data_IF_438987061975
#
_entry.id   IF_438987061975
#
_cell.length_a   1.000
_cell.length_b   1.000
_cell.length_c   1.000
_cell.angle_alpha   90.00
_cell.angle_beta   90.00
_cell.angle_gamma   90.00
#
_symmetry.space_group_name_H-M   'P 1'
#
loop_
_entity.id
_entity.type
_entity.pdbx_description
1 polymer ?
#
# COMPACT_ATOMS: atom_id res chain seq x y z
N UNK A 1 -8.42 4.72 17.30
CA UNK A 1 -8.23 6.05 16.32
C UNK A 1 -7.07 5.51 15.08
N UNK A 2 -5.98 5.00 15.30
CA UNK A 2 -4.92 4.54 13.82
C UNK A 2 -5.94 3.48 13.42
N UNK A 3 -6.66 2.90 14.04
CA UNK A 3 -7.14 1.43 13.27
C UNK A 3 -8.73 2.01 12.46
N UNK A 4 -8.80 3.42 12.77
CA UNK A 4 -10.09 3.82 12.36
C UNK A 4 -9.47 4.67 10.84
N UNK A 5 -8.34 5.42 10.92
CA UNK A 5 -8.09 5.82 9.69
C UNK A 5 -7.52 5.27 8.86
N UNK A 6 -6.38 4.05 9.25
CA UNK A 6 -6.09 3.09 7.99
C UNK A 6 -7.42 2.44 7.28
N UNK A 7 -8.34 2.38 8.23
CA UNK A 7 -9.80 1.82 7.60
C UNK A 7 -10.23 2.61 7.00
N UNK A 8 -10.45 3.56 7.27
CA UNK A 8 -10.53 5.02 5.81
C UNK A 8 -9.60 4.69 4.59
N UNK A 9 -8.61 4.91 5.33
CA UNK A 9 -7.45 4.83 4.07
C UNK A 9 -7.23 3.87 2.94
N UNK A 10 -7.66 2.59 3.22
CA UNK A 10 -7.81 1.38 2.91
C UNK A 10 -9.41 1.72 1.56
N UNK A 11 -10.12 1.96 2.31
CA UNK A 11 -11.93 2.01 1.74
C UNK A 11 -11.70 3.08 0.55
N UNK A 12 -10.58 3.75 0.85
CA UNK A 12 -10.37 5.16 -0.50
C UNK A 12 -9.88 4.49 -1.44
N UNK A 13 -8.54 3.35 -1.02
CA UNK A 13 -8.04 2.95 -2.20
C UNK A 13 -8.63 1.65 -2.59
N UNK A 14 -9.20 1.06 -2.21
CA UNK A 14 -10.30 0.38 -2.68
C UNK A 14 -11.36 0.69 -3.70
N UNK A 15 -11.98 1.75 -3.25
CA UNK A 15 -12.74 2.04 -3.95
C UNK A 15 -11.98 3.09 -5.46
N UNK A 16 -10.53 3.09 -5.45
CA UNK A 16 -10.17 3.90 -6.42
C UNK A 16 -9.95 3.11 -7.30
N UNK A 17 -9.95 1.50 -7.36
CA UNK A 17 -9.60 0.62 -8.24
C UNK A 17 -11.10 0.02 -8.72
N UNK A 18 -10.34 0.38 -10.71
CA UNK A 18 -11.53 0.42 -11.26
C UNK A 18 -11.55 -1.43 -11.59
N UNK A 19 -12.05 -1.98 -11.29
CA UNK A 19 -12.18 -3.81 -11.47
C UNK A 19 -12.34 -3.76 -13.07
N UNK A 20 -12.71 -2.89 -14.11
CA UNK A 20 -12.62 -3.05 -15.48
C UNK A 20 -11.25 -2.47 -16.07
N UNK A 21 -10.58 -2.10 -15.46
CA UNK A 21 -8.92 -1.48 -16.24
C UNK A 21 -7.90 -2.48 -15.80
N UNK A 22 -7.30 -2.56 -17.05
CA UNK A 22 -5.67 -3.74 -17.10
C UNK A 22 -5.12 -3.78 -15.48
N UNK A 23 -4.45 -4.82 -15.25
CA UNK A 23 -3.71 -4.69 -13.81
C UNK A 23 -3.13 -3.44 -13.72
N UNK A 24 -1.70 -3.28 -14.60
CA UNK A 24 -1.29 -1.65 -14.65
C UNK A 24 -1.88 -0.95 -14.25
N UNK A 25 -2.88 -0.55 -14.71
CA UNK A 25 -4.55 0.73 -14.43
C UNK A 25 -4.04 0.54 -12.92
N UNK A 26 -4.72 -0.65 -12.55
CA UNK A 26 -5.28 -0.94 -11.46
C UNK A 26 -4.10 -0.48 -10.31
N UNK A 27 -2.81 -0.70 -10.51
CA UNK A 27 -1.87 -0.26 -9.85
C UNK A 27 -1.36 0.62 -9.80
N UNK A 28 -1.42 1.54 -10.59
CA UNK A 28 -1.47 2.89 -10.87
C UNK A 28 -2.39 3.60 -10.15
N UNK A 29 -3.50 2.99 -10.36
CA UNK A 29 -4.77 3.80 -9.78
C UNK A 29 -4.71 3.69 -8.11
N UNK A 30 -4.27 2.48 -7.36
CA UNK A 30 -3.92 2.25 -6.45
C UNK A 30 -3.01 2.84 -5.51
N UNK A 31 -1.56 2.96 -5.98
CA UNK A 31 -0.69 3.84 -5.53
C UNK A 31 -1.05 5.20 -5.61
N UNK A 32 -1.81 5.54 -6.33
CA UNK A 32 -2.04 7.33 -6.70
C UNK A 32 -2.98 7.77 -5.28
N UNK A 33 -3.91 6.42 -5.08
CA UNK A 33 -5.13 6.45 -4.45
C UNK A 33 -4.14 7.06 -3.09
N UNK A 34 -3.38 5.79 -2.84
CA UNK A 34 -2.67 5.63 -1.22
C UNK A 34 -1.77 7.11 -1.02
N UNK A 35 -1.06 7.48 -1.75
CA UNK A 35 -0.45 8.66 -1.65
C UNK A 35 -0.67 9.74 -1.87
N UNK A 36 -2.16 10.02 -2.74
CA UNK A 36 -3.05 11.33 -2.57
C UNK A 36 -3.11 11.28 -1.34
N UNK A 37 -3.93 10.24 -0.89
CA UNK A 37 -5.01 10.27 0.82
C UNK A 37 -3.70 10.76 1.65
N UNK A 38 -2.59 10.07 1.72
CA UNK A 38 -1.37 10.70 2.26
C UNK A 38 -1.00 11.72 2.77
N UNK A 39 -0.72 12.27 0.84
CA UNK A 39 0.21 13.71 1.18
C UNK A 39 -0.95 14.57 1.21
N UNK A 40 -2.23 14.64 1.46
CA UNK A 40 -3.53 15.10 1.38
C UNK A 40 -3.71 15.77 3.24
N UNK A 41 -3.06 14.42 4.04
CA UNK A 41 -3.49 14.88 5.48
C UNK A 41 -1.98 14.28 6.18
N UNK A 42 -1.60 15.57 6.20
CA UNK A 42 -0.33 15.45 7.21
C UNK A 42 -0.56 14.96 8.75
N UNK A 43 -1.78 15.16 9.16
CA UNK A 43 -1.88 14.76 10.48
C UNK A 43 -2.30 13.08 10.57
N UNK A 44 -2.85 12.70 8.99
CA UNK A 44 -3.26 11.13 8.99
C UNK A 44 -1.41 10.63 8.95
N UNK A 45 -0.99 11.36 8.12
CA UNK A 45 0.44 10.79 7.45
C UNK A 45 1.33 10.59 9.14
N UNK A 46 1.56 11.71 9.73
CA UNK A 46 2.26 11.31 11.10
C UNK A 46 1.85 10.54 12.34
N UNK A 47 0.36 10.10 12.10
CA UNK A 47 0.12 9.02 13.24
C UNK A 47 0.00 7.50 12.30
N UNK A 48 0.37 7.66 10.95
CA UNK A 48 0.09 6.01 10.86
C UNK A 48 1.60 5.59 10.74
N UNK A 49 2.87 6.38 10.49
CA UNK A 49 3.60 6.59 10.29
C UNK A 49 4.70 6.93 11.32
N UNK A 50 5.10 7.90 12.17
CA UNK A 50 5.74 8.28 13.33
C UNK A 50 4.97 7.78 14.76
N UNK A 51 3.66 8.53 15.00
CA UNK A 51 3.47 8.24 16.04
C UNK A 51 3.12 7.18 16.91
N UNK A 52 2.55 6.39 15.96
CA UNK A 52 2.09 4.76 16.33
C UNK A 52 3.47 4.04 17.00
N UNK A 53 5.00 4.50 16.29
CA UNK A 53 5.86 3.57 16.71
C UNK A 53 6.08 4.30 18.44
N UNK A 54 5.90 5.52 19.14
CA UNK A 54 5.54 5.52 20.39
C UNK A 54 5.02 5.09 20.97
N UNK A 55 4.33 3.76 20.74
CA UNK A 55 3.30 3.25 21.49
C UNK A 55 2.95 2.27 22.02
N UNK A 56 4.63 1.87 21.52
CA UNK A 56 5.20 0.20 22.15
C UNK A 56 4.82 -0.73 21.41
N UNK A 57 4.56 -1.91 22.01
CA UNK A 57 4.03 -3.37 21.87
C UNK A 57 2.08 -3.08 21.25
N UNK A 58 1.17 -2.42 21.45
CA UNK A 58 0.42 -2.01 20.99
C UNK A 58 0.46 -1.16 19.47
N UNK A 59 0.99 -0.09 19.47
CA UNK A 59 1.36 0.64 18.50
C UNK A 59 1.71 -0.31 17.45
N UNK A 60 2.49 -1.51 17.72
CA UNK A 60 3.37 -2.70 16.50
C UNK A 60 2.05 -3.55 16.15
N UNK A 61 1.26 -3.88 17.28
CA UNK A 61 0.58 -4.57 16.92
C UNK A 61 -0.69 -3.98 15.73
N UNK A 62 -1.08 -2.72 15.90
CA UNK A 62 -1.90 -1.83 15.25
C UNK A 62 -1.26 -1.82 13.62
N UNK A 63 -0.09 -1.47 13.73
CA UNK A 63 0.62 -1.39 12.48
C UNK A 63 0.81 -2.50 11.88
N UNK A 64 0.80 -3.59 12.30
CA UNK A 64 0.85 -5.06 11.69
C UNK A 64 -0.55 -5.39 11.15
N UNK A 65 -1.70 -4.91 12.00
CA UNK A 65 -2.91 -5.20 11.14
C UNK A 65 -2.97 -4.40 9.82
N UNK A 66 -2.76 -3.08 10.06
CA UNK A 66 -2.36 -1.94 8.55
C UNK A 66 -1.91 -2.79 7.84
N UNK A 67 -1.06 -3.04 7.74
CA UNK A 67 -0.16 -3.60 6.47
C UNK A 67 -0.94 -4.81 6.57
N UNK A 68 -1.38 -5.81 7.29
CA UNK A 68 -1.87 -6.98 6.64
C UNK A 68 -3.20 -6.78 6.24
N UNK A 69 -4.31 -5.88 6.33
CA UNK A 69 -5.19 -5.22 4.86
C UNK A 69 -4.83 -4.79 3.94
N UNK A 70 -3.68 -3.90 3.95
CA UNK A 70 -3.16 -3.14 2.49
C UNK A 70 -2.62 -4.86 1.71
N UNK A 71 -1.70 -5.21 1.97
CA UNK A 71 -1.39 -7.08 1.81
C UNK A 71 -2.58 -8.00 1.66
N UNK A 72 -3.72 -7.96 2.09
CA UNK A 72 -5.03 -9.10 1.68
C UNK A 72 -5.45 -7.89 0.86
N UNK A 73 -5.44 -6.49 0.52
CA UNK A 73 -6.25 -6.16 -0.57
C UNK A 73 -5.01 -6.51 -1.92
N UNK A 74 -3.83 -6.14 -1.64
CA UNK A 74 -2.66 -6.61 -2.67
C UNK A 74 -3.34 -8.12 -3.24
N UNK A 75 -3.81 -9.21 -2.21
CA UNK A 75 -3.58 -10.75 -2.55
C UNK A 75 -4.93 -10.72 -3.78
N UNK A 76 -5.92 -9.63 -2.95
CA UNK A 76 -7.45 -10.14 -3.57
C UNK A 76 -7.36 -9.20 -5.14
N UNK A 77 -6.69 -8.17 -5.34
CA UNK A 77 -6.62 -8.03 -6.27
C UNK A 77 -5.79 -8.53 -7.60
N UNK A 78 -4.72 -9.29 -7.16
CA UNK A 78 -3.95 -9.60 -7.98
C UNK A 78 -4.26 -10.98 -8.36
N UNK A 79 -4.90 -12.20 -7.72
CA UNK A 79 -4.91 -13.13 -7.58
C UNK A 79 -6.19 -13.69 -7.86
N UNK A 80 -7.53 -13.02 -7.62
CA UNK A 80 -8.36 -12.78 -7.95
C UNK A 80 -9.17 -12.17 -9.32
N UNK A 81 -8.07 -12.08 -10.41
CA UNK A 81 -8.77 -11.30 -11.50
C UNK A 81 -9.52 -12.13 -12.52
N UNK A 82 -10.78 -12.03 -12.87
CA UNK A 82 -11.53 -12.37 -13.80
C UNK A 82 -11.32 -12.68 -14.86
N UNK A 83 -10.89 -13.83 -15.58
CA UNK A 83 -10.37 -14.47 -17.09
C UNK A 83 -9.05 -14.37 -17.09
N UNK A 84 -8.05 -14.08 -16.10
CA UNK A 84 -6.64 -13.42 -16.74
C UNK A 84 -5.73 -14.07 -15.47
N UNK A 85 -4.92 -14.40 -15.43
CA UNK A 85 -3.68 -15.16 -14.20
C UNK A 85 -2.79 -14.61 -14.98
N UNK A 86 -1.92 -13.38 -14.19
CA UNK A 86 -0.76 -12.48 -14.15
C UNK A 86 0.45 -13.50 -14.12
N UNK A 87 0.16 -14.46 -13.24
CA UNK A 87 0.84 -15.09 -12.84
C UNK A 87 0.62 -16.91 -13.22
N UNK A 88 1.60 -18.19 -13.23
CA UNK A 88 1.43 -19.04 -13.12
C UNK A 88 1.17 -19.51 -11.60
N UNK A 89 1.66 -19.41 -10.69
CA UNK A 89 1.04 -19.27 -9.48
C UNK A 89 0.86 -18.03 -8.69
N UNK A 90 0.41 -18.15 -7.44
CA UNK A 90 -0.56 -16.60 -6.92
C UNK A 90 0.65 -16.44 -6.04
N UNK A 91 -0.04 -14.99 -5.94
CA UNK A 91 1.51 -13.91 -5.17
C UNK A 91 1.55 -14.73 -3.47
N UNK A 92 2.41 -14.84 -3.18
CA UNK A 92 2.50 -15.50 -1.96
C UNK A 92 2.10 -14.44 -0.90
N UNK A 93 1.60 -14.77 0.25
CA UNK A 93 1.08 -13.40 1.06
C UNK A 93 2.25 -12.96 1.67
N UNK A 94 3.52 -13.52 2.17
CA UNK A 94 4.66 -13.15 2.26
C UNK A 94 5.41 -12.11 1.53
N UNK A 95 5.52 -12.28 0.64
CA UNK A 95 5.88 -11.76 -0.51
C UNK A 95 4.53 -10.67 -0.69
N UNK A 96 3.56 -10.33 -0.77
CA UNK A 96 2.46 -9.32 -0.39
C UNK A 96 3.19 -8.28 0.54
N UNK A 97 3.29 -9.10 2.02
CA UNK A 97 3.42 -7.97 3.11
C UNK A 97 4.94 -7.36 2.66
N UNK A 98 6.07 -8.28 2.24
CA UNK A 98 7.56 -7.62 1.69
C UNK A 98 7.37 -6.61 0.80
N UNK A 99 6.15 -6.63 -0.20
CA UNK A 99 5.98 -5.46 -0.93
C UNK A 99 5.39 -4.13 -0.16
N UNK A 100 4.21 -4.68 0.72
CA UNK A 100 3.69 -3.55 1.76
C UNK A 100 4.63 -2.71 2.47
N UNK A 101 5.84 -3.84 3.03
CA UNK A 101 6.89 -3.06 4.28
C UNK A 101 7.59 -1.88 2.91
N UNK A 102 7.93 -2.50 2.11
CA UNK A 102 8.89 -1.73 0.68
C UNK A 102 8.28 -0.28 0.61
N UNK A 103 6.98 -0.48 -0.26
CA UNK A 103 6.29 0.77 -0.26
C UNK A 103 6.44 1.54 1.25
N UNK A 104 5.57 1.15 2.32
CA UNK A 104 6.30 2.16 3.59
C UNK A 104 6.93 2.51 3.81
N UNK A 105 7.97 2.10 3.70
CA UNK A 105 9.55 2.48 4.01
C UNK A 105 9.94 3.71 3.11
N UNK A 106 9.51 3.15 1.57
CA UNK A 106 9.46 4.93 0.48
C UNK A 106 9.00 5.97 1.25
N UNK A 107 7.87 5.64 2.30
CA UNK A 107 7.11 6.99 2.42
C UNK A 107 7.61 7.38 3.88
N UNK A 108 8.13 6.63 4.93
CA UNK A 108 8.90 6.98 5.73
C UNK A 108 10.03 7.69 5.56
N UNK A 109 11.05 7.23 4.69
CA UNK A 109 11.99 7.89 4.08
C UNK A 109 11.52 9.10 3.42
N UNK A 110 10.44 9.52 2.92
CA UNK A 110 9.89 10.94 2.21
C UNK A 110 9.86 11.83 3.55
N UNK A 111 9.19 11.03 4.40
CA UNK A 111 8.97 11.84 5.90
C UNK A 111 10.45 12.51 6.26
N UNK A 112 11.12 11.24 7.12
CA UNK A 112 12.30 11.72 7.37
C UNK A 112 12.81 13.29 5.93
N UNK A 113 13.07 13.02 4.75
CA UNK A 113 13.29 13.69 4.00
C UNK A 113 12.98 15.17 3.50
N UNK A 114 11.91 15.31 5.21
CA UNK A 114 10.72 16.36 5.00
C UNK A 114 10.08 16.35 3.12
N UNK A 115 9.82 15.20 2.53
CA UNK A 115 9.42 15.59 1.14
C UNK A 115 7.97 14.95 1.20
N UNK A 116 6.58 14.96 2.47
CA UNK A 116 5.98 13.93 2.80
C UNK A 116 4.76 15.31 1.69
N UNK A 117 4.74 16.27 0.98
CA UNK A 117 4.01 16.97 0.37
C UNK A 117 4.19 16.32 -0.99
N UNK A 118 5.85 15.59 -1.87
CA UNK A 118 5.43 15.22 -2.68
C UNK A 118 5.62 13.64 -2.87
N UNK A 119 4.91 13.19 -2.41
CA UNK A 119 4.55 11.53 -2.30
C UNK A 119 4.25 10.91 -3.07
N UNK A 120 3.45 12.20 -3.97
CA UNK A 120 3.00 11.56 -5.66
C UNK A 120 3.93 10.68 -6.44
N UNK A 121 5.93 11.57 -6.28
CA UNK A 121 6.78 10.98 -6.95
C UNK A 121 7.19 9.68 -6.32
N UNK A 122 6.48 9.11 -5.56
CA UNK A 122 7.02 7.14 -5.30
C UNK A 122 5.55 7.06 -6.02
N UNK A 123 4.33 7.22 -6.96
CA UNK A 123 3.73 6.58 -7.55
C UNK A 123 4.64 5.41 -8.69
N UNK A 124 5.70 5.87 -9.32
CA UNK A 124 6.02 5.35 -10.44
C UNK A 124 7.17 4.51 -9.33
N UNK A 125 8.02 4.57 -8.57
CA UNK A 125 9.12 3.55 -7.75
C UNK A 125 8.02 2.47 -7.10
N UNK A 126 6.95 2.85 -6.54
CA UNK A 126 6.29 1.71 -5.81
C UNK A 126 5.61 0.87 -6.93
N UNK A 127 4.93 1.30 -8.10
CA UNK A 127 4.09 0.76 -9.31
C UNK A 127 5.16 -0.22 -9.56
N UNK A 128 6.40 0.55 -10.03
CA UNK A 128 7.71 -0.65 -10.40
C UNK A 128 7.98 -1.41 -9.56
N UNK A 129 7.71 -2.00 -8.10
CA UNK A 129 8.17 -2.36 -7.03
C UNK A 129 6.96 -3.46 -7.14
N UNK A 130 6.06 -3.01 -7.18
CA UNK A 130 4.74 -4.55 -7.09
C UNK A 130 4.75 -4.56 -8.45
N UNK A 131 4.70 -4.29 -9.51
CA UNK A 131 4.51 -4.69 -11.08
C UNK A 131 5.65 -5.73 -11.36
N UNK A 132 6.94 -5.81 -10.73
CA UNK A 132 8.50 -6.84 -10.55
C UNK A 132 7.99 -7.57 -9.93
N UNK A 133 6.92 -7.36 -8.54
CA UNK A 133 6.83 -8.97 -7.84
C UNK A 133 5.63 -9.52 -8.08
N UNK A 134 4.70 -8.96 -9.15
CA UNK A 134 3.51 -9.55 -9.65
C UNK A 134 4.14 -10.29 -10.87
N UNK A 135 5.05 -10.23 -11.45
CA UNK A 135 5.47 -10.42 -12.92
C UNK A 135 6.92 -11.43 -12.58
N UNK A 136 7.46 -11.62 -10.74
CA UNK A 136 8.47 -12.67 -10.95
C UNK A 136 8.35 -14.28 -11.01
N UNK A 137 8.81 -14.97 -11.56
CA UNK A 137 8.91 -16.11 -11.27
C UNK A 137 9.21 -16.83 -10.11
N UNK A 138 9.17 -17.37 -9.04
CA UNK A 138 10.02 -18.01 -7.91
C UNK A 138 9.75 -19.64 -8.19
#
# INVERSE_FOLDING_TARGET
LYEVASGNAIAVLRGAIDPHSDWQAQVEQAMGAYFGVLARNPVLLRTLFIDILGLGAPGLAARRRANQQLADLMLDVVNNRPGERLRKTPLQPTMAMAVVGGINEMVLQAIEQERAGDLQELVEPAAMLLRAAISAEF
#
